data_IF_445473656001
#
_entry.id   IF_445473656001
#
_cell.length_a   1.000
_cell.length_b   1.000
_cell.length_c   1.000
_cell.angle_alpha   90.00
_cell.angle_beta   90.00
_cell.angle_gamma   90.00
#
_symmetry.space_group_name_H-M   'P 1'
#
loop_
_entity.id
_entity.type
_entity.pdbx_description
1 polymer ?
#
# COMPACT_ATOMS: atom_id res chain seq x y z
N UNK A 1 49.79 -8.15 52.37
CA UNK A 1 50.33 -8.51 51.11
C UNK A 1 48.85 -8.69 50.82
N UNK A 2 48.97 -8.54 49.38
CA UNK A 2 47.15 -8.77 48.27
C UNK A 2 46.44 -7.62 48.42
N UNK A 3 46.77 -6.05 48.54
CA UNK A 3 46.11 -5.64 47.40
C UNK A 3 44.22 -6.18 47.14
N UNK A 4 43.92 -5.08 47.08
CA UNK A 4 42.59 -4.28 46.75
C UNK A 4 42.41 -4.00 45.24
N UNK A 5 41.92 -4.69 44.99
CA UNK A 5 41.42 -4.83 43.41
C UNK A 5 40.51 -3.43 42.83
N UNK A 6 40.95 -2.88 42.40
CA UNK A 6 40.44 -1.61 41.50
C UNK A 6 39.23 -1.84 40.67
N UNK A 7 38.02 -1.63 41.46
CA UNK A 7 37.09 -2.21 40.27
C UNK A 7 37.09 -1.26 38.81
N UNK A 8 37.32 -1.85 37.69
CA UNK A 8 37.62 -1.51 36.43
C UNK A 8 36.51 -0.50 36.06
N UNK A 9 36.27 0.67 36.61
CA UNK A 9 35.21 1.85 35.99
C UNK A 9 35.73 1.87 34.94
N UNK A 10 34.92 1.24 33.67
CA UNK A 10 34.87 1.56 32.58
C UNK A 10 34.26 2.85 32.35
N UNK A 11 35.00 3.77 32.21
CA UNK A 11 34.88 5.00 31.66
C UNK A 11 33.82 5.19 30.06
N UNK A 12 32.61 4.81 30.39
CA UNK A 12 31.90 4.90 29.28
C UNK A 12 32.14 6.48 29.20
N UNK A 13 32.99 6.72 27.83
CA UNK A 13 32.89 7.97 27.54
C UNK A 13 31.20 8.11 26.54
N UNK A 14 30.46 8.40 27.61
CA UNK A 14 28.86 8.67 27.29
C UNK A 14 29.69 10.73 26.34
N UNK A 15 29.34 10.14 24.83
CA UNK A 15 29.38 11.34 24.24
C UNK A 15 28.33 12.21 24.49
N UNK A 16 27.83 12.72 25.33
CA UNK A 16 26.60 13.43 25.67
C UNK A 16 25.12 14.06 24.92
N UNK A 17 25.78 13.73 23.19
CA UNK A 17 24.97 14.29 21.87
C UNK A 17 25.12 13.33 21.03
N UNK A 18 25.51 12.19 21.23
CA UNK A 18 25.02 11.39 20.44
C UNK A 18 23.94 10.43 20.46
N UNK A 19 23.43 10.19 21.17
CA UNK A 19 22.19 9.19 21.85
C UNK A 19 20.87 10.01 21.42
N UNK A 20 20.85 11.75 21.58
CA UNK A 20 19.70 12.25 21.75
C UNK A 20 18.87 12.98 20.33
N UNK A 21 19.64 12.74 19.25
CA UNK A 21 19.17 13.66 17.87
C UNK A 21 18.82 12.26 16.91
N UNK A 22 18.83 10.96 17.05
CA UNK A 22 18.35 9.50 16.47
C UNK A 22 17.11 9.26 16.94
N UNK A 23 16.80 8.75 18.21
CA UNK A 23 15.92 8.21 18.43
C UNK A 23 14.29 8.85 18.31
N UNK A 24 14.46 10.06 18.03
CA UNK A 24 13.54 10.58 17.52
C UNK A 24 12.50 9.82 16.38
N UNK A 25 13.24 9.55 15.13
CA UNK A 25 12.93 9.12 14.17
C UNK A 25 11.89 8.17 13.33
N UNK A 26 12.35 6.70 14.04
CA UNK A 26 12.01 5.78 13.69
C UNK A 26 11.09 4.57 14.37
N UNK A 27 10.74 5.23 15.63
CA UNK A 27 10.18 3.82 16.67
C UNK A 27 8.59 4.13 16.71
N UNK A 28 8.11 5.08 16.25
CA UNK A 28 6.49 6.09 16.44
C UNK A 28 5.90 6.78 14.79
N UNK A 29 7.20 6.69 13.94
CA UNK A 29 6.61 7.94 13.07
C UNK A 29 5.46 6.93 11.86
N UNK A 30 5.92 5.90 11.83
CA UNK A 30 5.05 5.44 10.73
C UNK A 30 3.75 4.61 11.10
N UNK A 31 2.86 6.35 11.32
CA UNK A 31 1.51 6.27 10.77
C UNK A 31 0.93 5.52 10.17
N UNK A 32 0.08 4.20 10.32
CA UNK A 32 -0.53 3.25 9.66
C UNK A 32 -1.37 3.92 8.66
N UNK A 33 -2.12 5.12 8.59
CA UNK A 33 -2.98 5.82 8.01
C UNK A 33 -2.28 6.45 6.31
N UNK A 34 -1.28 6.49 6.42
CA UNK A 34 -0.98 6.85 4.84
C UNK A 34 -0.73 5.89 4.09
N UNK A 35 -0.60 4.53 4.24
CA UNK A 35 -0.69 2.97 3.51
C UNK A 35 -1.97 2.83 3.34
N UNK A 36 -2.84 2.70 4.43
CA UNK A 36 -4.61 2.36 4.46
C UNK A 36 -5.00 3.39 3.28
N UNK A 37 -5.09 4.61 3.42
CA UNK A 37 -5.59 5.81 2.52
C UNK A 37 -4.84 5.56 0.94
N UNK A 38 -3.57 5.08 1.12
CA UNK A 38 -3.60 4.74 -0.57
C UNK A 38 -3.97 3.65 -0.91
N UNK A 39 -3.99 2.43 0.12
CA UNK A 39 -4.63 1.10 -0.76
C UNK A 39 -6.20 1.80 -1.11
N UNK A 40 -7.01 1.84 -0.16
CA UNK A 40 -8.29 2.39 -0.20
C UNK A 40 -8.80 3.66 -1.86
N UNK A 41 -7.64 4.57 -2.16
CA UNK A 41 -7.59 5.27 -3.39
C UNK A 41 -7.28 4.90 -4.48
N UNK A 42 -6.73 3.63 -4.28
CA UNK A 42 -5.90 3.13 -5.21
C UNK A 42 -7.35 1.74 -5.91
N UNK A 43 -7.91 1.32 -4.71
CA UNK A 43 -8.95 0.46 -4.79
C UNK A 43 -10.15 1.08 -5.20
N UNK A 44 -10.58 2.25 -4.68
CA UNK A 44 -11.70 3.03 -5.43
C UNK A 44 -10.95 3.64 -6.82
N UNK A 45 -10.07 3.49 -7.08
CA UNK A 45 -9.61 4.15 -8.73
C UNK A 45 -9.85 2.86 -9.74
N UNK A 46 -9.05 1.96 -9.46
CA UNK A 46 -9.10 0.65 -10.17
C UNK A 46 -10.81 0.43 -10.69
N UNK A 47 -11.26 0.33 -9.72
CA UNK A 47 -13.17 -0.02 -9.56
C UNK A 47 -14.07 1.73 -10.37
N UNK A 48 -12.93 2.81 -10.50
CA UNK A 48 -13.95 3.60 -11.31
C UNK A 48 -13.48 3.86 -12.81
N UNK A 49 -11.98 3.00 -13.14
CA UNK A 49 -11.39 3.34 -14.13
C UNK A 49 -11.92 1.54 -15.11
N UNK A 50 -11.94 1.00 -13.87
CA UNK A 50 -13.15 -0.28 -14.60
C UNK A 50 -13.97 0.24 -15.35
N UNK A 51 -15.43 0.56 -14.25
CA UNK A 51 -16.70 1.17 -14.52
C UNK A 51 -16.93 1.87 -15.58
N UNK A 52 -15.47 3.13 -16.05
CA UNK A 52 -15.64 3.75 -16.85
C UNK A 52 -15.06 3.63 -18.16
N UNK A 53 -14.71 2.16 -17.85
CA UNK A 53 -13.64 1.22 -19.13
C UNK A 53 -14.65 0.60 -20.04
N UNK A 54 -15.74 -0.03 -18.83
CA UNK A 54 -17.03 -0.38 -19.38
C UNK A 54 -17.88 0.05 -20.38
N UNK A 55 -18.50 1.43 -19.65
CA UNK A 55 -19.00 2.27 -20.85
C UNK A 55 -18.40 2.60 -21.65
N UNK A 56 -17.06 2.83 -22.03
CA UNK A 56 -16.29 3.26 -23.03
C UNK A 56 -16.59 2.35 -24.17
N UNK A 57 -16.16 1.05 -23.74
CA UNK A 57 -16.17 0.10 -24.37
C UNK A 57 -18.07 -0.48 -24.80
N UNK A 58 -19.10 -0.48 -23.90
CA UNK A 58 -20.51 -0.41 -24.60
C UNK A 58 -20.85 0.62 -25.29
N UNK A 59 -20.53 1.64 -25.21
CA UNK A 59 -20.80 3.06 -26.43
C UNK A 59 -20.28 2.72 -27.65
N UNK A 60 -18.98 1.81 -27.45
CA UNK A 60 -17.95 1.62 -28.80
C UNK A 60 -19.14 0.78 -29.87
N UNK A 61 -19.15 -0.46 -29.11
CA UNK A 61 -20.14 -1.80 -29.26
C UNK A 61 -21.34 -1.26 -30.33
N UNK A 62 -22.20 0.02 -29.61
CA UNK A 62 -23.36 0.57 -30.54
C UNK A 62 -23.55 1.49 -30.81
N UNK A 63 -22.23 2.38 -30.76
CA UNK A 63 -22.06 3.47 -31.99
C UNK A 63 -21.27 2.85 -33.31
N UNK A 64 -20.90 1.68 -33.15
CA UNK A 64 -19.75 1.16 -34.11
C UNK A 64 -18.03 2.42 -34.99
N UNK A 65 -18.13 2.81 -33.59
CA UNK A 65 -16.80 3.63 -34.09
C UNK A 65 -15.43 3.02 -33.88
N UNK A 66 -14.23 3.97 -33.60
CA UNK A 66 -13.03 3.21 -33.57
C UNK A 66 -12.76 3.69 -32.14
N UNK A 67 -11.99 2.82 -31.43
CA UNK A 67 -11.82 2.69 -30.34
C UNK A 67 -10.03 2.63 -29.99
N UNK A 68 -9.63 3.50 -29.46
CA UNK A 68 -7.70 2.90 -29.16
C UNK A 68 -8.12 1.74 -27.92
N UNK A 69 -7.05 0.35 -27.86
CA UNK A 69 -7.05 -0.19 -27.03
C UNK A 69 -5.88 -0.85 -26.94
N UNK A 70 -5.70 -0.87 -25.36
CA UNK A 70 -4.35 -1.32 -24.98
C UNK A 70 -3.86 -2.98 -25.10
N UNK A 71 -2.71 -3.44 -25.77
CA UNK A 71 -2.62 -4.54 -26.07
C UNK A 71 -3.16 -5.77 -24.51
N UNK A 72 -2.89 -5.65 -23.88
CA UNK A 72 -3.45 -6.04 -22.54
C UNK A 72 -4.99 -6.38 -22.79
N UNK A 73 -5.58 -4.83 -23.13
CA UNK A 73 -7.56 -4.97 -23.24
C UNK A 73 -7.94 -5.48 -23.81
N UNK A 74 -6.84 -5.22 -25.23
CA UNK A 74 -7.17 -6.53 -26.78
C UNK A 74 -7.06 -7.46 -26.28
N UNK A 75 -6.21 -8.45 -25.61
CA UNK A 75 -6.31 -9.96 -25.37
C UNK A 75 -7.15 -10.40 -24.33
N UNK A 76 -7.20 -9.17 -23.24
CA UNK A 76 -8.63 -9.64 -22.64
C UNK A 76 -9.94 -9.35 -23.35
N UNK A 77 -10.43 -8.85 -23.93
CA UNK A 77 -11.38 -8.87 -25.23
C UNK A 77 -11.84 -9.66 -26.04
N UNK A 78 -10.62 -10.05 -26.86
CA UNK A 78 -10.40 -11.45 -27.36
C UNK A 78 -10.86 -12.70 -26.59
N UNK A 79 -10.50 -12.67 -25.70
CA UNK A 79 -10.88 -13.95 -24.51
C UNK A 79 -12.46 -14.01 -24.39
N UNK A 80 -12.85 -13.31 -23.26
CA UNK A 80 -13.96 -13.48 -22.75
C UNK A 80 -14.85 -11.85 -23.02
N UNK A 81 -14.59 -10.33 -24.05
CA UNK A 81 -15.47 -9.49 -24.74
C UNK A 81 -15.29 -9.06 -23.82
N UNK A 82 -16.43 -7.96 -23.53
CA UNK A 82 -16.11 -6.65 -23.01
C UNK A 82 -15.94 -6.63 -21.26
N UNK A 83 -16.69 -7.74 -20.96
CA UNK A 83 -16.48 -7.92 -19.55
C UNK A 83 -15.59 -7.93 -18.90
N UNK A 84 -13.87 -8.83 -19.30
CA UNK A 84 -13.59 -9.56 -18.68
C UNK A 84 -12.24 -8.36 -18.20
N UNK A 85 -11.88 -7.51 -18.85
CA UNK A 85 -10.88 -6.24 -18.53
C UNK A 85 -11.78 -5.21 -17.27
N UNK A 86 -12.94 -4.82 -17.16
CA UNK A 86 -13.67 -4.64 -16.10
C UNK A 86 -13.70 -5.36 -14.94
N UNK A 87 -13.85 -6.64 -15.11
CA UNK A 87 -14.25 -7.34 -13.88
C UNK A 87 -12.63 -7.65 -13.46
N UNK A 88 -11.51 -7.60 -14.03
CA UNK A 88 -10.10 -7.84 -13.53
C UNK A 88 -10.00 -6.53 -12.72
N UNK A 89 -10.70 -5.56 -13.20
CA UNK A 89 -9.76 -3.98 -12.32
C UNK A 89 -10.90 -3.98 -11.54
N UNK A 90 -12.36 -4.31 -11.50
CA UNK A 90 -12.94 -4.65 -10.36
C UNK A 90 -12.89 -5.70 -9.21
N UNK A 91 -11.91 -6.57 -9.25
CA UNK A 91 -11.67 -7.57 -8.36
C UNK A 91 -10.44 -6.93 -8.06
N UNK A 92 -9.33 -6.37 -8.58
CA UNK A 92 -8.24 -5.77 -8.27
C UNK A 92 -8.49 -4.67 -7.14
N UNK A 93 -9.71 -3.81 -7.11
CA UNK A 93 -10.07 -2.81 -6.71
C UNK A 93 -10.48 -3.15 -5.08
N UNK A 94 -11.41 -4.47 -4.98
CA UNK A 94 -11.85 -4.86 -4.24
C UNK A 94 -10.69 -5.83 -3.59
N UNK A 95 -9.79 -6.35 -3.99
CA UNK A 95 -8.93 -6.96 -3.11
C UNK A 95 -7.79 -5.95 -2.54
N UNK A 96 -7.74 -4.70 -3.30
CA UNK A 96 -7.12 -3.63 -2.62
C UNK A 96 -7.32 -3.20 -1.51
N UNK A 97 -9.16 -2.73 -1.46
CA UNK A 97 -10.10 -2.71 -0.33
C UNK A 97 -9.60 -3.14 0.88
N UNK A 98 -9.76 -4.71 0.49
CA UNK A 98 -9.43 -5.92 1.80
C UNK A 98 -8.29 -5.72 2.36
N UNK A 99 -7.19 -5.50 1.58
CA UNK A 99 -5.86 -5.13 2.07
C UNK A 99 -5.61 -3.90 3.16
N UNK A 100 -6.47 -2.69 2.57
CA UNK A 100 -6.12 -1.80 3.55
C UNK A 100 -6.97 -2.20 4.44
N UNK A 101 -7.99 -2.81 4.53
CA UNK A 101 -9.18 -3.37 6.09
C UNK A 101 -8.05 -4.00 6.61
N UNK A 102 -7.35 -4.75 6.52
CA UNK A 102 -6.56 -5.82 7.21
C UNK A 102 -4.96 -5.04 7.52
N UNK A 103 -4.36 -4.23 6.63
CA UNK A 103 -3.51 -3.32 7.61
C UNK A 103 -4.26 -2.53 8.50
N UNK A 104 -5.25 -1.46 8.08
CA UNK A 104 -6.13 -1.40 9.22
C UNK A 104 -6.14 -1.37 10.76
N UNK A 105 -6.69 -2.95 10.66
CA UNK A 105 -6.56 -3.71 11.49
C UNK A 105 -5.24 -4.54 12.57
N UNK A 106 -4.64 -4.81 11.52
CA UNK A 106 -3.24 -5.11 12.35
C UNK A 106 -2.62 -4.01 12.66
N UNK A 107 -2.58 -2.41 12.60
CA UNK A 107 -2.14 -1.37 13.04
C UNK A 107 -3.07 -0.97 14.17
N UNK A 108 -4.49 -1.65 13.96
CA UNK A 108 -4.72 -1.30 15.58
C UNK A 108 -4.66 -1.83 17.04
N UNK A 109 -4.63 -3.07 16.83
CA UNK A 109 -3.87 -4.42 17.58
C UNK A 109 -2.56 -3.89 18.11
N UNK A 110 -1.62 -3.59 17.20
CA UNK A 110 -0.15 -2.82 17.36
C UNK A 110 -0.21 -1.68 18.70
N UNK A 111 -1.55 -0.47 18.05
CA UNK A 111 -1.31 0.26 19.12
C UNK A 111 -2.09 0.01 20.77
N UNK A 112 -2.70 -1.19 20.39
CA UNK A 112 -3.15 -1.71 21.82
C UNK A 112 -2.40 -2.43 22.98
N UNK A 113 -1.23 -3.16 22.14
CA UNK A 113 -0.26 -4.04 22.84
C UNK A 113 0.89 -3.04 23.65
#
# INVERSE_FOLDING_TARGET
>A
MEQEKPSEKKIKWTNPHRDGDYEYVNSSSKSPWPASIMFTAFGLGSIYLGWRRYNELLEWQTSGTTIRMRSLEKLCYDLAGIWLFPLILGLFGLFMLLAAIANFRRNQKLKKS
#
